data_IF_298938436238
#
_entry.id   IF_298938436238
#
_cell.length_a   1.000
_cell.length_b   1.000
_cell.length_c   1.000
_cell.angle_alpha   90.00
_cell.angle_beta   90.00
_cell.angle_gamma   90.00
#
_symmetry.space_group_name_H-M   'P 1'
#
loop_
_entity.id
_entity.type
_entity.pdbx_description
1 polymer ?
#
# COMPACT_ATOMS: atom_id res chain seq x y z
N UNK A 1 -7.10 32.06 -6.83
CA UNK A 1 -7.94 31.63 -5.61
C UNK A 1 -7.40 31.67 -4.70
N UNK A 2 -7.11 32.48 -3.45
CA UNK A 2 -6.27 32.58 -2.50
C UNK A 2 -6.43 31.33 -1.52
N UNK A 3 -5.68 30.44 -1.19
CA UNK A 3 -5.85 28.78 -0.55
C UNK A 3 -5.84 30.03 1.32
N UNK A 4 -6.24 28.74 1.73
CA UNK A 4 -6.37 29.26 3.61
C UNK A 4 -5.45 29.25 4.05
N UNK A 5 -4.44 28.25 3.23
CA UNK A 5 -3.23 28.13 4.37
C UNK A 5 -2.10 29.40 3.83
N UNK A 6 -2.28 30.40 2.85
CA UNK A 6 -1.51 31.38 2.03
C UNK A 6 -1.91 32.21 3.22
N UNK A 7 -2.93 32.63 3.56
CA UNK A 7 -3.60 33.61 4.14
C UNK A 7 -3.50 33.25 5.83
N UNK A 8 -3.10 32.35 6.15
CA UNK A 8 -2.11 32.22 7.77
C UNK A 8 -0.84 32.58 7.52
N UNK A 9 -0.30 32.23 6.73
CA UNK A 9 1.31 32.26 6.41
C UNK A 9 1.36 33.80 5.83
N UNK A 10 0.22 34.73 5.53
CA UNK A 10 0.90 36.00 4.96
C UNK A 10 0.45 36.81 6.25
N UNK A 11 -0.42 36.25 7.44
CA UNK A 11 -0.56 36.83 8.56
C UNK A 11 0.29 36.93 9.50
N UNK A 12 0.44 35.26 9.58
CA UNK A 12 2.05 35.06 10.29
C UNK A 12 2.91 35.61 9.92
N UNK A 13 3.58 35.93 8.68
CA UNK A 13 4.80 36.64 8.50
C UNK A 13 4.70 38.21 8.49
N UNK A 14 3.15 38.68 8.38
CA UNK A 14 3.34 40.00 8.80
C UNK A 14 3.52 40.38 10.29
N UNK A 15 3.36 39.42 11.20
CA UNK A 15 3.93 39.53 12.92
C UNK A 15 5.42 38.90 12.89
N UNK A 16 6.46 38.60 11.99
CA UNK A 16 8.07 38.71 12.67
C UNK A 16 8.38 39.95 12.28
N UNK A 17 9.79 39.68 13.14
CA UNK A 17 10.65 40.87 12.84
C UNK A 17 11.25 40.79 11.36
N UNK A 18 11.85 41.83 10.89
CA UNK A 18 12.39 42.53 9.88
C UNK A 18 13.17 41.56 9.17
N UNK A 19 14.26 40.59 10.17
CA UNK A 19 15.20 39.76 9.57
C UNK A 19 14.26 38.52 9.82
N UNK A 20 13.84 37.83 10.35
CA UNK A 20 13.34 36.88 10.16
C UNK A 20 11.97 36.70 8.87
N UNK A 21 11.46 37.98 8.66
CA UNK A 21 10.66 38.03 7.42
C UNK A 21 11.24 37.94 5.91
N UNK A 22 12.69 38.73 6.38
CA UNK A 22 13.53 38.33 5.00
C UNK A 22 13.82 37.10 4.63
N UNK A 23 14.19 36.34 5.07
CA UNK A 23 14.89 34.60 5.01
C UNK A 23 13.40 34.42 4.79
N UNK A 24 11.94 34.45 5.54
CA UNK A 24 11.04 33.73 4.79
C UNK A 24 10.77 34.27 3.69
N UNK A 25 10.99 35.28 2.89
CA UNK A 25 10.66 35.99 1.54
C UNK A 25 11.90 35.58 0.43
N UNK A 26 13.21 35.16 1.08
CA UNK A 26 13.99 34.77 0.33
C UNK A 26 13.53 33.17 -0.18
N UNK A 27 13.57 32.71 1.10
CA UNK A 27 12.56 31.22 0.87
C UNK A 27 11.67 30.93 0.33
N UNK A 28 10.64 32.10 0.18
CA UNK A 28 9.12 32.13 -0.90
C UNK A 28 9.94 31.85 -2.08
N UNK A 29 10.87 33.25 -2.69
CA UNK A 29 11.15 33.53 -4.07
C UNK A 29 12.32 32.24 -4.65
N UNK A 30 13.00 31.02 -3.40
CA UNK A 30 13.28 29.83 -4.11
C UNK A 30 12.40 28.86 -4.28
N UNK A 31 11.33 29.00 -3.58
CA UNK A 31 10.24 27.83 -4.26
C UNK A 31 9.52 28.47 -5.01
N UNK A 32 9.10 29.49 -5.37
CA UNK A 32 8.63 29.92 -6.20
C UNK A 32 9.73 29.43 -7.72
N UNK A 33 11.05 29.24 -7.51
CA UNK A 33 11.78 28.92 -8.69
C UNK A 33 11.84 27.65 -8.86
N UNK A 34 11.40 26.35 -8.01
CA UNK A 34 11.41 25.24 -7.82
C UNK A 34 10.64 24.57 -8.01
N UNK A 35 9.06 25.24 -7.57
CA UNK A 35 7.81 24.12 -7.44
C UNK A 35 6.88 24.74 -9.09
N UNK A 36 5.78 23.78 -9.56
CA UNK A 36 4.93 24.11 -10.09
C UNK A 36 3.43 24.26 -9.42
N UNK A 37 3.49 23.47 -8.57
CA UNK A 37 2.30 23.70 -7.60
C UNK A 37 2.32 24.73 -6.66
N UNK A 38 1.19 25.59 -6.73
CA UNK A 38 0.97 26.59 -5.47
C UNK A 38 0.73 26.07 -4.04
N UNK A 39 -0.30 25.14 -4.01
CA UNK A 39 -1.00 24.60 -2.84
C UNK A 39 0.66 23.95 -1.64
N UNK A 40 1.37 23.27 -2.82
CA UNK A 40 2.86 22.98 -2.20
C UNK A 40 3.54 23.37 -1.58
N UNK A 41 3.58 25.15 -2.26
CA UNK A 41 4.30 25.54 -2.00
C UNK A 41 3.72 26.47 -0.32
N UNK A 42 2.56 26.90 -0.04
CA UNK A 42 1.94 27.30 0.66
C UNK A 42 2.08 26.35 1.86
N UNK A 43 1.89 25.27 1.53
CA UNK A 43 1.76 24.11 2.99
C UNK A 43 3.51 24.00 2.96
N UNK A 44 4.43 24.05 2.45
CA UNK A 44 5.89 24.04 3.27
C UNK A 44 5.98 25.50 4.15
N UNK A 45 5.84 26.58 3.44
CA UNK A 45 6.62 27.80 4.62
C UNK A 45 5.21 27.92 5.69
N UNK A 46 4.19 27.27 5.48
CA UNK A 46 3.07 27.66 6.69
C UNK A 46 3.45 26.48 7.90
N UNK A 47 4.21 25.17 7.20
CA UNK A 47 4.64 24.38 8.57
C UNK A 47 6.02 24.78 8.71
N UNK A 48 6.91 25.74 8.21
CA UNK A 48 8.04 25.98 8.71
C UNK A 48 7.58 27.07 9.46
N UNK A 49 7.00 27.88 9.32
CA UNK A 49 6.64 29.21 9.53
C UNK A 49 5.93 28.86 11.31
N UNK A 50 5.55 27.91 10.79
CA UNK A 50 4.28 27.38 12.49
C UNK A 50 5.93 26.43 13.38
N UNK A 51 6.51 25.99 12.96
CA UNK A 51 7.53 25.36 14.07
C UNK A 51 8.90 26.86 14.28
N UNK A 52 8.72 27.80 13.22
CA UNK A 52 9.73 28.66 14.19
C UNK A 52 8.24 29.35 15.17
N UNK A 53 7.30 29.84 14.81
CA UNK A 53 6.43 30.99 15.86
C UNK A 53 6.60 29.65 17.12
N UNK A 54 6.11 28.43 17.09
CA UNK A 54 6.63 27.21 18.15
C UNK A 54 7.69 27.53 19.13
N UNK A 55 8.41 27.90 19.13
CA UNK A 55 9.98 27.82 18.89
C UNK A 55 10.41 28.57 19.85
N UNK A 56 10.11 29.40 20.92
CA UNK A 56 10.67 30.75 21.44
C UNK A 56 12.19 30.83 22.07
N UNK A 57 12.61 31.93 21.31
CA UNK A 57 13.74 32.86 21.18
C UNK A 57 14.97 31.76 20.53
N UNK A 58 14.47 31.32 19.27
CA UNK A 58 15.85 30.95 18.84
C UNK A 58 15.84 31.76 17.29
N UNK A 59 16.59 31.95 16.63
CA UNK A 59 17.08 32.95 15.11
C UNK A 59 16.71 31.85 13.88
N UNK A 60 16.18 32.07 13.51
CA UNK A 60 16.09 31.36 11.70
C UNK A 60 17.27 30.44 11.27
N UNK A 61 18.27 31.12 11.51
CA UNK A 61 19.37 30.77 11.17
C UNK A 61 19.84 29.35 11.96
N UNK A 62 19.76 29.38 13.56
CA UNK A 62 20.00 28.52 14.60
C UNK A 62 18.13 27.28 14.34
N UNK A 63 17.64 27.55 13.69
CA UNK A 63 16.51 26.50 13.34
C UNK A 63 16.48 25.63 12.49
N UNK A 64 16.60 26.44 11.31
CA UNK A 64 17.21 26.17 9.87
C UNK A 64 18.47 25.80 9.17
N UNK A 65 19.67 26.34 10.09
CA UNK A 65 20.84 26.09 9.73
C UNK A 65 20.68 27.19 8.66
N UNK A 66 22.87 27.56 8.23
CA UNK A 66 23.05 28.36 7.07
C UNK A 66 23.10 28.20 5.64
N UNK A 67 21.75 27.00 5.37
CA UNK A 67 21.37 26.76 3.92
C UNK A 67 19.86 25.79 4.36
N UNK A 68 19.09 26.98 4.37
CA UNK A 68 17.23 26.47 4.62
C UNK A 68 17.06 26.42 3.38
N UNK A 69 17.54 26.79 2.19
CA UNK A 69 17.25 26.11 1.00
C UNK A 69 17.40 25.04 0.82
N UNK A 70 18.62 24.07 0.89
CA UNK A 70 18.64 22.73 1.38
C UNK A 70 17.74 21.85 1.76
N UNK A 71 17.63 22.66 3.18
CA UNK A 71 16.59 22.21 4.04
C UNK A 71 15.23 22.16 3.53
N UNK A 72 14.78 22.94 3.20
CA UNK A 72 13.70 23.01 2.52
C UNK A 72 13.36 22.39 0.93
N UNK A 73 14.27 22.20 0.12
CA UNK A 73 14.16 21.05 -0.56
C UNK A 73 14.61 19.74 0.00
N UNK A 74 15.03 19.49 1.00
CA UNK A 74 15.07 17.71 1.56
C UNK A 74 13.89 17.91 2.34
N UNK A 75 13.22 18.66 2.73
CA UNK A 75 11.77 18.65 3.54
C UNK A 75 10.88 18.41 2.10
N UNK A 76 11.11 19.09 1.07
CA UNK A 76 10.20 18.68 0.02
C UNK A 76 10.53 17.33 -0.74
N UNK A 77 11.50 17.01 -1.27
CA UNK A 77 11.73 15.75 -1.38
C UNK A 77 11.75 14.30 -0.49
N UNK A 78 11.80 14.35 0.44
CA UNK A 78 11.33 13.82 2.22
C UNK A 78 10.19 13.58 2.17
N UNK A 79 9.14 15.00 1.70
CA UNK A 79 7.53 14.61 1.69
C UNK A 79 7.31 14.31 -0.11
N UNK A 80 7.82 12.84 0.60
CA UNK A 80 7.22 11.78 -0.44
C UNK A 80 5.94 11.20 -0.64
N UNK A 81 5.03 12.96 -1.33
CA UNK A 81 3.62 12.98 -1.87
C UNK A 81 3.41 13.11 -3.48
N UNK A 82 4.46 12.39 -4.14
CA UNK A 82 4.25 11.48 -5.58
C UNK A 82 2.96 10.45 -4.83
N UNK A 83 1.81 10.72 -5.90
CA UNK A 83 0.81 9.72 -5.90
C UNK A 83 1.26 8.38 -5.77
N UNK A 84 2.42 7.76 -6.10
CA UNK A 84 3.23 6.76 -6.40
C UNK A 84 3.53 6.10 -4.48
N UNK A 85 3.75 7.44 -3.65
CA UNK A 85 3.44 7.09 -2.16
C UNK A 85 2.30 6.95 -1.56
N UNK A 86 1.45 7.77 -1.62
CA UNK A 86 -0.09 7.24 -1.53
C UNK A 86 -0.09 5.91 -1.55
N UNK A 87 -0.05 5.75 -2.62
CA UNK A 87 -0.53 4.34 -3.73
C UNK A 87 0.14 2.99 -2.83
N UNK A 88 1.60 3.01 -2.22
CA UNK A 88 2.36 2.27 -1.91
C UNK A 88 1.90 1.85 -0.44
N UNK A 89 1.74 3.11 0.73
CA UNK A 89 1.30 3.50 1.43
C UNK A 89 -0.03 2.76 2.16
N UNK A 90 -0.63 3.25 0.85
CA UNK A 90 -2.21 2.51 1.19
C UNK A 90 -2.50 0.58 0.62
N UNK A 91 -1.58 0.44 -0.08
CA UNK A 91 -1.04 -1.09 -0.56
C UNK A 91 -1.07 -1.91 0.35
N UNK A 92 0.24 -1.08 1.18
CA UNK A 92 0.44 -1.69 3.05
C UNK A 92 -0.31 -1.77 3.80
N UNK A 93 -0.56 -0.98 3.45
CA UNK A 93 -2.39 -0.56 5.10
C UNK A 93 -2.92 -2.07 4.33
N UNK A 94 -3.78 -2.08 3.40
CA UNK A 94 -4.49 -2.79 2.90
C UNK A 94 -3.92 -4.78 2.95
N UNK A 95 -3.14 -4.20 2.99
CA UNK A 95 -1.56 -5.80 3.14
C UNK A 95 -1.87 -6.05 4.56
N UNK A 96 -2.01 -5.44 5.22
CA UNK A 96 -1.72 -5.23 6.87
C UNK A 96 -3.03 -6.08 7.19
N UNK A 97 -4.00 -5.15 6.97
CA UNK A 97 -5.60 -5.86 7.47
C UNK A 97 -6.25 -6.92 6.45
N UNK A 98 -5.80 -7.37 5.47
CA UNK A 98 -5.47 -8.62 5.29
C UNK A 98 -4.51 -9.70 5.85
N UNK A 99 -4.10 -9.09 6.24
CA UNK A 99 -3.45 -10.67 6.61
C UNK A 99 -3.99 -10.41 8.09
N UNK A 100 -4.50 -9.62 8.93
CA UNK A 100 -5.22 -9.36 10.01
C UNK A 100 -6.65 -10.22 10.09
N UNK A 101 -7.30 -10.37 8.70
CA UNK A 101 -8.63 -10.74 8.34
C UNK A 101 -8.04 -12.44 8.59
N UNK A 102 -6.98 -12.41 7.54
CA UNK A 102 -6.19 -14.06 7.46
C UNK A 102 -6.24 -14.50 8.70
N UNK A 103 -5.84 -13.86 9.65
CA UNK A 103 -5.18 -14.18 11.01
C UNK A 103 -6.50 -14.79 11.87
N UNK A 104 -7.54 -14.00 11.44
CA UNK A 104 -9.03 -14.20 12.29
C UNK A 104 -9.49 -15.11 12.01
N UNK A 105 -9.82 -15.12 10.52
CA UNK A 105 -10.30 -16.32 9.97
C UNK A 105 -9.45 -17.96 10.05
N UNK A 106 -8.14 -17.93 10.54
CA UNK A 106 -7.82 -19.11 10.79
C UNK A 106 -7.73 -19.66 12.54
N UNK A 107 -7.81 -18.35 13.13
CA UNK A 107 -8.21 -18.74 14.60
C UNK A 107 -9.67 -18.79 15.03
N UNK A 108 -10.68 -18.68 13.95
CA UNK A 108 -11.83 -18.75 14.23
C UNK A 108 -12.58 -20.05 13.26
N UNK A 109 -12.01 -20.21 12.42
CA UNK A 109 -12.11 -21.65 12.04
C UNK A 109 -13.38 -21.47 11.17
N UNK A 110 -13.57 -20.13 10.26
CA UNK A 110 -14.92 -19.49 9.57
C UNK A 110 -14.05 -18.64 8.68
N UNK A 111 -14.79 -18.93 7.29
CA UNK A 111 -14.28 -17.62 6.39
C UNK A 111 -15.73 -16.82 6.01
N UNK A 112 -16.09 -15.57 6.37
CA UNK A 112 -16.63 -14.96 6.41
C UNK A 112 -16.57 -13.45 5.52
N UNK A 113 -17.36 -13.11 4.24
CA UNK A 113 -17.16 -12.23 3.88
C UNK A 113 -18.49 -11.44 4.21
N UNK A 114 -18.36 -9.87 4.63
CA UNK A 114 -19.23 -9.01 4.99
C UNK A 114 -19.35 -7.90 4.34
N UNK A 115 -20.57 -7.01 4.43
CA UNK A 115 -20.25 -5.65 3.85
C UNK A 115 -19.30 -4.82 5.10
N UNK A 116 -19.14 -5.54 6.31
CA UNK A 116 -17.65 -4.53 7.18
C UNK A 116 -16.61 -4.60 6.26
N UNK A 117 -15.95 -5.78 5.59
CA UNK A 117 -15.25 -5.90 4.66
C UNK A 117 -14.83 -5.39 3.68
N UNK A 118 -15.96 -5.03 2.86
CA UNK A 118 -16.30 -4.38 1.82
C UNK A 118 -15.76 -2.66 2.31
N UNK A 119 -15.87 -2.37 3.61
CA UNK A 119 -15.71 -0.98 4.15
C UNK A 119 -14.31 -0.79 4.63
N UNK A 120 -13.82 -1.96 5.01
CA UNK A 120 -12.25 -1.88 5.34
C UNK A 120 -11.52 -1.15 4.35
N UNK A 121 -11.39 -0.98 2.82
CA UNK A 121 -10.75 -0.21 2.12
C UNK A 121 -10.66 1.19 2.10
N UNK A 122 -11.92 1.35 2.21
CA UNK A 122 -12.46 2.94 2.38
C UNK A 122 -11.98 3.57 3.42
N UNK A 123 -11.93 3.00 4.57
CA UNK A 123 -11.59 3.39 5.88
C UNK A 123 -9.73 3.11 5.80
N UNK A 124 -9.62 2.87 4.88
CA UNK A 124 -7.95 2.75 5.02
C UNK A 124 -7.44 3.81 4.10
N UNK A 125 -8.49 3.96 2.50
CA UNK A 125 -8.22 5.09 2.18
C UNK A 125 -8.56 6.40 2.89
N UNK A 126 -8.37 6.69 3.97
CA UNK A 126 -8.92 7.62 4.35
C UNK A 126 -7.86 7.85 6.06
N UNK A 127 -7.47 6.88 5.81
CA UNK A 127 -5.88 6.57 7.07
C UNK A 127 -5.12 7.30 6.22
N UNK A 128 -4.89 6.74 5.10
CA UNK A 128 -3.10 7.21 4.63
C UNK A 128 -3.03 8.09 4.86
N UNK A 129 -4.02 9.56 4.57
CA UNK A 129 -3.70 11.00 4.56
C UNK A 129 -3.11 11.68 5.84
N UNK A 130 -4.16 10.50 7.24
CA UNK A 130 -3.79 10.86 8.44
C UNK A 130 -2.55 10.61 9.30
N UNK A 131 -2.40 9.26 8.87
CA UNK A 131 -1.38 8.98 8.79
C UNK A 131 0.12 9.40 8.28
N UNK A 132 0.22 9.67 7.38
CA UNK A 132 1.07 10.81 6.52
C UNK A 132 1.40 12.09 6.65
N UNK A 133 0.40 13.11 7.62
CA UNK A 133 0.06 13.81 8.23
C UNK A 133 0.74 13.60 10.02
N UNK A 134 -0.21 12.90 10.59
CA UNK A 134 0.73 12.44 12.09
C UNK A 134 1.78 11.98 12.01
N UNK A 135 2.34 10.82 11.10
CA UNK A 135 3.79 11.07 11.12
C UNK A 135 5.22 12.05 11.11
N UNK A 136 4.47 12.93 9.81
CA UNK A 136 5.47 14.35 10.03
C UNK A 136 5.09 14.93 11.16
N UNK A 137 4.07 15.26 11.60
CA UNK A 137 4.00 15.78 12.94
C UNK A 137 4.69 15.07 14.25
N UNK A 138 4.44 14.08 14.36
CA UNK A 138 5.52 13.29 15.38
C UNK A 138 6.97 13.74 15.07
N UNK A 139 7.28 13.57 14.07
CA UNK A 139 8.87 13.94 13.35
C UNK A 139 9.15 15.10 13.79
N UNK A 140 8.32 16.36 14.20
CA UNK A 140 8.91 17.49 14.31
C UNK A 140 8.59 17.65 15.60
N UNK A 141 7.67 17.76 16.64
CA UNK A 141 6.95 18.16 17.99
C UNK A 141 7.64 17.53 19.15
N UNK A 142 8.18 16.30 18.92
CA UNK A 142 8.82 15.28 19.65
C UNK A 142 7.35 14.43 20.86
N UNK A 143 7.67 13.53 21.69
CA UNK A 143 6.66 12.87 21.95
C UNK A 143 5.11 13.47 22.90
N UNK A 144 5.51 15.12 22.89
CA UNK A 144 4.45 15.32 24.01
C UNK A 144 3.32 15.90 23.51
N UNK A 145 3.49 16.55 22.14
CA UNK A 145 1.71 16.93 21.55
C UNK A 145 1.44 15.66 20.69
N UNK A 146 0.52 14.73 20.77
CA UNK A 146 -0.02 14.21 20.11
C UNK A 146 -0.86 14.85 19.10
N UNK A 147 -1.12 15.45 18.12
CA UNK A 147 -1.61 15.77 17.19
C UNK A 147 -3.17 15.19 17.05
N UNK A 148 -4.42 16.13 16.89
CA UNK A 148 -5.74 15.88 16.35
C UNK A 148 -5.66 14.32 15.53
N UNK A 149 -4.74 14.91 14.53
CA UNK A 149 -4.77 14.04 13.18
C UNK A 149 -4.75 12.57 13.47
N UNK A 150 -3.13 12.26 14.54
CA UNK A 150 -2.47 11.10 14.87
C UNK A 150 -3.51 10.51 15.91
N UNK A 151 -4.38 11.49 17.50
CA UNK A 151 -5.32 10.55 17.61
C UNK A 151 -6.61 9.89 16.61
N UNK A 152 -7.17 10.86 15.80
CA UNK A 152 -7.79 10.40 14.45
C UNK A 152 -7.33 9.14 13.74
N UNK A 153 -6.30 9.05 13.26
CA UNK A 153 -5.62 8.34 12.90
C UNK A 153 -5.20 6.42 13.41
N UNK A 154 -5.05 6.68 15.14
CA UNK A 154 -5.24 5.47 16.30
C UNK A 154 -6.37 5.18 16.07
N UNK A 155 -7.18 6.07 16.42
CA UNK A 155 -8.65 5.47 16.12
C UNK A 155 -9.11 4.87 14.98
N UNK A 156 -8.89 5.50 14.16
CA UNK A 156 -9.45 5.12 12.84
C UNK A 156 -8.85 3.43 12.31
N UNK A 157 -7.15 3.37 12.64
CA UNK A 157 -6.62 1.69 12.94
C UNK A 157 -7.35 0.96 13.79
N UNK A 158 -7.65 1.45 14.95
CA UNK A 158 -8.41 0.77 16.37
C UNK A 158 -9.76 0.51 15.55
N UNK A 159 -10.80 0.72 15.25
CA UNK A 159 -11.98 0.60 14.62
C UNK A 159 -11.68 0.15 13.57
N UNK A 160 -11.59 -0.39 12.45
CA UNK A 160 -11.16 -0.97 11.44
C UNK A 160 -10.72 -1.77 11.93
N UNK A 161 -10.18 -2.79 13.00
CA UNK A 161 -9.60 -3.86 13.73
C UNK A 161 -10.91 -4.96 13.96
N UNK A 162 -11.51 -3.47 14.91
CA UNK A 162 -13.08 -4.39 15.12
C UNK A 162 -13.64 -4.23 14.33
N UNK A 163 -13.99 -3.46 13.07
CA UNK A 163 -15.08 -4.20 12.36
C UNK A 163 -14.43 -5.22 11.47
N UNK A 164 -13.15 -5.94 11.41
CA UNK A 164 -12.55 -6.74 10.87
C UNK A 164 -12.85 -8.29 11.95
N UNK A 165 -12.86 -7.56 13.28
CA UNK A 165 -13.53 -9.00 13.92
C UNK A 165 -15.16 -9.09 14.22
N UNK A 166 -15.62 -7.87 14.28
CA UNK A 166 -17.26 -7.82 13.96
C UNK A 166 -17.72 -8.90 12.96
N UNK A 167 -16.92 -9.00 11.75
CA UNK A 167 -17.04 -9.44 10.76
C UNK A 167 -17.42 -10.82 10.87
N UNK A 168 -17.01 -11.09 11.79
CA UNK A 168 -17.22 -12.53 12.22
C UNK A 168 -18.26 -13.27 12.83
N UNK A 169 -18.70 -12.06 13.84
CA UNK A 169 -19.98 -11.84 15.16
C UNK A 169 -21.12 -12.47 14.44
N UNK A 170 -21.92 -13.88 15.21
CA UNK A 170 -22.79 -14.13 14.93
C UNK A 170 -24.04 -13.00 14.83
N UNK A 171 -23.98 -11.95 16.11
CA UNK A 171 -25.00 -11.29 15.49
C UNK A 171 -24.97 -10.12 14.71
N UNK A 172 -23.88 -10.16 13.80
CA UNK A 172 -24.19 -9.38 12.70
C UNK A 172 -24.31 -10.10 11.38
N UNK A 173 -24.58 -11.47 11.87
CA UNK A 173 -24.99 -12.40 10.59
C UNK A 173 -26.19 -11.38 9.01
N UNK A 174 -26.91 -10.64 9.65
CA UNK A 174 -27.91 -10.38 8.14
C UNK A 174 -27.09 -9.29 7.55
N UNK A 175 -25.36 -9.18 8.12
CA UNK A 175 -24.53 -8.62 6.80
C UNK A 175 -23.15 -9.28 6.51
N UNK A 176 -23.65 -10.40 6.22
CA UNK A 176 -22.61 -11.81 5.12
C UNK A 176 -23.09 -11.74 4.31
N UNK A 177 -22.15 -11.42 3.47
CA UNK A 177 -22.53 -12.01 1.80
C UNK A 177 -22.06 -13.49 1.32
N UNK A 178 -21.22 -13.73 2.27
CA UNK A 178 -20.77 -15.28 2.39
C UNK A 178 -19.99 -15.58 3.45
N UNK A 179 -20.94 -16.89 3.96
CA UNK A 179 -20.13 -17.46 5.06
C UNK A 179 -20.21 -19.21 4.58
N UNK A 180 -18.89 -19.22 5.09
CA UNK A 180 -18.56 -20.58 4.93
C UNK A 180 -17.71 -21.40 5.92
N UNK A 181 -18.36 -22.07 6.62
CA UNK A 181 -18.27 -22.85 8.31
C UNK A 181 -17.00 -24.53 7.73
N UNK A 182 -16.16 -24.40 8.18
CA UNK A 182 -15.58 -25.55 7.45
C UNK A 182 -14.45 -26.04 8.07
N UNK A 183 -13.99 -27.29 7.97
CA UNK A 183 -12.63 -27.54 8.88
C UNK A 183 -11.46 -26.63 8.74
N UNK A 184 -10.42 -26.43 9.76
CA UNK A 184 -9.36 -25.18 9.66
C UNK A 184 -8.50 -25.84 8.05
N UNK A 185 -8.42 -27.32 7.91
CA UNK A 185 -7.70 -27.56 6.76
C UNK A 185 -8.41 -27.03 5.33
N UNK A 186 -9.50 -27.15 5.34
CA UNK A 186 -10.51 -26.85 3.98
C UNK A 186 -10.67 -24.97 4.04
N UNK A 187 -10.43 -24.26 4.93
CA UNK A 187 -10.29 -23.33 4.95
C UNK A 187 -8.96 -22.61 4.23
N UNK A 188 -8.12 -23.65 5.02
CA UNK A 188 -5.98 -23.06 4.89
C UNK A 188 -6.26 -23.42 3.25
N UNK A 189 -6.92 -24.45 2.79
CA UNK A 189 -6.48 -24.54 1.29
C UNK A 189 -7.10 -23.52 0.57
N UNK A 190 -8.24 -23.02 0.69
CA UNK A 190 -9.36 -21.74 0.16
C UNK A 190 -7.95 -20.84 0.27
N UNK A 191 -7.05 -20.53 1.38
CA UNK A 191 -7.01 -19.17 1.94
C UNK A 191 -5.21 -19.22 0.51
N UNK A 192 -4.76 -20.47 0.59
CA UNK A 192 -3.46 -20.82 0.38
C UNK A 192 -3.84 -20.69 -1.42
N UNK A 193 -4.84 -21.32 -1.94
CA UNK A 193 -5.42 -21.19 -3.22
C UNK A 193 -5.73 -19.83 -3.66
N UNK A 194 -6.15 -18.97 -3.20
CA UNK A 194 -6.40 -17.51 -3.28
C UNK A 194 -5.10 -16.42 -3.75
N UNK A 195 -4.38 -16.95 -2.67
CA UNK A 195 -2.68 -16.18 -2.75
C UNK A 195 -2.15 -16.65 -3.84
N UNK A 196 -2.49 -18.17 -4.53
CA UNK A 196 -1.92 -18.62 -5.73
C UNK A 196 -2.62 -17.92 -6.95
N UNK A 197 -3.93 -17.49 -6.87
CA UNK A 197 -4.57 -16.62 -7.81
C UNK A 197 -3.99 -15.22 -8.17
N UNK A 198 -3.55 -14.63 -6.79
CA UNK A 198 -3.39 -13.57 -6.79
C UNK A 198 -1.63 -13.42 -7.47
N UNK A 199 -0.94 -14.33 -6.70
CA UNK A 199 0.54 -14.54 -7.25
C UNK A 199 0.65 -15.04 -8.77
N UNK A 200 -0.60 -15.76 -9.38
CA UNK A 200 -0.40 -16.05 -10.86
C UNK A 200 -1.31 -14.74 -11.99
N UNK A 201 -2.03 -13.70 -11.26
CA UNK A 201 -2.65 -12.67 -11.91
C UNK A 201 -1.47 -11.53 -12.32
N UNK A 202 -0.31 -11.85 -11.03
CA UNK A 202 0.91 -10.71 -11.07
C UNK A 202 2.18 -11.44 -12.11
N UNK A 203 2.12 -12.98 -11.88
CA UNK A 203 2.89 -14.13 -12.71
C UNK A 203 2.45 -12.56 -14.24
N UNK A 204 1.20 -13.34 -14.98
CA UNK A 204 0.22 -13.23 -16.06
C UNK A 204 0.65 -11.77 -16.51
N UNK A 205 0.53 -10.56 -15.90
CA UNK A 205 0.55 -9.34 -15.79
C UNK A 205 2.08 -8.85 -16.22
N UNK A 206 3.15 -9.55 -15.45
CA UNK A 206 4.27 -8.56 -15.85
C UNK A 206 4.86 -9.80 -16.65
N UNK A 207 4.43 -10.94 -16.83
CA UNK A 207 5.24 -12.06 -17.98
C UNK A 207 4.89 -11.50 -19.10
N UNK A 208 6.52 -11.14 -19.96
CA UNK A 208 6.06 -10.57 -21.69
C UNK A 208 5.85 -12.45 -22.49
N UNK A 209 6.79 -13.18 -22.04
CA UNK A 209 6.89 -14.52 -22.55
C UNK A 209 5.57 -15.25 -22.48
N UNK A 210 5.25 -15.84 -23.76
CA UNK A 210 3.96 -16.12 -23.56
C UNK A 210 4.00 -17.50 -22.70
N UNK A 211 5.17 -18.45 -22.34
CA UNK A 211 4.98 -19.28 -21.84
C UNK A 211 4.90 -19.39 -20.21
N UNK A 212 5.34 -17.77 -20.00
CA UNK A 212 4.72 -17.87 -18.37
C UNK A 212 3.65 -17.45 -18.23
N UNK A 213 2.70 -16.38 -19.36
CA UNK A 213 1.58 -16.26 -19.36
C UNK A 213 0.90 -17.75 -19.46
N UNK A 214 0.96 -18.70 -20.20
CA UNK A 214 0.15 -19.56 -19.69
C UNK A 214 0.26 -20.42 -18.70
N UNK A 215 1.09 -20.43 -18.46
CA UNK A 215 1.56 -21.65 -16.51
C UNK A 215 0.48 -19.90 -15.83
N UNK A 216 1.32 -19.29 -15.68
CA UNK A 216 -0.04 -18.53 -14.70
C UNK A 216 -1.64 -18.66 -14.87
N UNK A 217 -2.39 -18.38 -16.47
CA UNK A 217 -3.57 -19.13 -16.67
C UNK A 217 -3.64 -20.48 -15.79
N UNK A 218 -3.22 -21.71 -16.88
CA UNK A 218 -3.57 -22.89 -15.77
C UNK A 218 -3.55 -23.30 -14.04
N UNK A 219 -2.57 -22.15 -13.42
CA UNK A 219 -2.45 -22.37 -12.30
C UNK A 219 -3.58 -21.54 -11.83
N UNK A 220 -4.05 -20.14 -12.40
CA UNK A 220 -5.35 -19.19 -11.83
C UNK A 220 -6.55 -20.55 -12.14
N UNK A 221 -6.50 -21.02 -13.06
CA UNK A 221 -8.07 -22.23 -13.36
C UNK A 221 -7.52 -22.85 -12.51
N UNK A 222 -6.53 -23.63 -12.52
CA UNK A 222 -6.77 -25.07 -11.06
C UNK A 222 -6.88 -24.56 -10.13
N UNK A 223 -6.34 -23.25 -9.39
CA UNK A 223 -6.37 -22.75 -7.79
C UNK A 223 -8.38 -22.36 -8.01
N UNK A 224 -8.43 -21.51 -8.90
CA UNK A 224 -10.27 -21.33 -9.09
C UNK A 224 -11.22 -22.82 -8.63
N UNK A 225 -10.59 -23.82 -9.58
CA UNK A 225 -11.19 -25.01 -9.75
C UNK A 225 -11.09 -25.61 -8.33
N UNK A 226 -10.23 -26.11 -7.98
CA UNK A 226 -9.90 -26.43 -6.06
C UNK A 226 -10.56 -25.43 -5.24
N UNK A 227 -10.64 -23.73 -5.06
CA UNK A 227 -11.30 -23.60 -4.59
C UNK A 227 -12.89 -23.81 -4.00
N UNK A 228 -13.85 -24.04 -5.67
CA UNK A 228 -15.31 -24.15 -5.96
C UNK A 228 -14.90 -25.81 -5.98
N UNK A 229 -14.37 -26.51 -5.60
CA UNK A 229 -14.53 -27.89 -5.09
C UNK A 229 -14.56 -27.37 -3.85
N UNK A 230 -13.69 -27.15 -3.09
CA UNK A 230 -13.67 -26.81 -1.60
C UNK A 230 -14.81 -26.51 -1.27
N UNK A 231 -15.33 -25.70 -1.98
CA UNK A 231 -17.15 -25.54 -1.88
C UNK A 231 -18.64 -25.97 -2.13
N UNK A 232 -17.85 -27.42 -2.48
CA UNK A 232 -19.04 -27.70 -3.10
C UNK A 232 -19.28 -27.61 -4.23
N UNK A 233 -19.20 -26.66 -5.33
CA UNK A 233 -20.20 -26.04 -6.17
C UNK A 233 -19.94 -26.83 -7.12
N UNK A 234 -21.20 -27.87 -7.67
CA UNK A 234 -20.84 -27.71 -8.95
C UNK A 234 -21.46 -27.26 -10.43
N UNK A 235 -20.84 -27.27 -11.16
CA UNK A 235 -21.39 -26.88 -12.81
C UNK A 235 -21.15 -27.91 -13.66
N UNK A 236 -22.16 -27.82 -14.77
CA UNK A 236 -21.98 -28.63 -16.05
C UNK A 236 -20.97 -28.53 -16.35
N UNK A 237 -20.31 -30.04 -16.52
CA UNK A 237 -18.94 -30.61 -16.90
C UNK A 237 -17.46 -30.50 -16.29
N UNK A 238 -18.36 -29.96 -14.94
CA UNK A 238 -17.49 -29.99 -13.61
C UNK A 238 -16.16 -31.28 -13.93
N UNK A 239 -16.90 -32.31 -13.88
CA UNK A 239 -15.80 -33.65 -13.84
C UNK A 239 -15.06 -33.78 -14.91
N UNK A 240 -15.28 -33.67 -16.21
CA UNK A 240 -14.09 -33.45 -17.28
C UNK A 240 -13.40 -32.02 -17.30
N UNK A 241 -14.09 -31.35 -16.64
CA UNK A 241 -13.06 -29.89 -16.21
C UNK A 241 -11.94 -30.02 -15.31
N UNK A 242 -12.52 -31.09 -14.24
CA UNK A 242 -11.64 -30.85 -13.01
C UNK A 242 -10.86 -32.31 -13.28
N UNK A 243 -10.49 -33.21 -14.51
CA UNK A 243 -9.95 -33.95 -15.09
C UNK A 243 -8.78 -33.41 -15.51
N UNK A 244 -9.30 -32.56 -16.70
CA UNK A 244 -8.08 -31.92 -17.61
C UNK A 244 -7.62 -30.62 -17.02
N UNK A 245 -8.17 -29.94 -15.85
CA UNK A 245 -7.25 -28.80 -15.28
C UNK A 245 -6.23 -29.63 -14.14
N UNK A 246 -6.72 -30.91 -14.31
CA UNK A 246 -5.57 -31.24 -12.85
C UNK A 246 -4.22 -32.10 -13.94
N UNK A 247 -4.49 -32.64 -15.28
CA UNK A 247 -3.42 -33.10 -16.01
C UNK A 247 -3.09 -32.12 -16.66
N UNK A 248 -3.36 -30.73 -17.22
CA UNK A 248 -2.99 -29.34 -17.64
C UNK A 248 -1.76 -28.87 -16.33
N UNK A 249 -2.68 -28.91 -15.39
CA UNK A 249 -1.36 -28.15 -14.05
C UNK A 249 -0.46 -29.09 -13.68
N UNK A 250 -0.13 -30.67 -13.77
CA UNK A 250 0.62 -31.51 -13.93
C UNK A 250 1.91 -31.28 -14.72
N UNK A 251 1.17 -31.05 -16.22
CA UNK A 251 2.25 -30.88 -17.57
C UNK A 251 2.79 -29.62 -17.73
N UNK A 252 1.91 -28.86 -17.12
CA UNK A 252 2.80 -27.15 -17.07
C UNK A 252 3.88 -26.97 -15.98
N UNK A 253 3.44 -27.84 -14.73
CA UNK A 253 4.78 -27.35 -13.87
C UNK A 253 5.69 -28.65 -14.06
N UNK A 254 5.92 -29.61 -15.29
CA UNK A 254 6.63 -30.03 -15.11
C UNK A 254 7.82 -29.48 -16.17
N UNK A 255 6.72 -28.98 -17.38
CA UNK A 255 6.88 -28.19 -18.48
C UNK A 255 8.36 -26.97 -18.03
N UNK A 256 7.46 -26.44 -17.00
CA UNK A 256 7.91 -25.17 -16.19
C UNK A 256 9.56 -25.47 -15.53
N UNK A 257 9.75 -26.58 -14.93
CA UNK A 257 10.68 -27.63 -14.58
C UNK A 257 11.63 -27.96 -15.30
N UNK A 258 11.35 -28.44 -16.66
CA UNK A 258 12.30 -28.61 -17.66
C UNK A 258 12.75 -27.36 -18.33
N UNK A 259 11.88 -26.43 -18.56
CA UNK A 259 12.47 -24.93 -19.15
C UNK A 259 13.63 -24.16 -18.22
N UNK A 260 13.11 -24.22 -16.92
CA UNK A 260 14.05 -23.43 -16.02
C UNK A 260 15.75 -24.18 -15.92
N UNK A 261 15.57 -25.48 -15.70
CA UNK A 261 16.68 -26.70 -15.63
C UNK A 261 17.34 -26.33 -17.16
N UNK A 262 16.77 -25.67 -18.18
CA UNK A 262 17.40 -26.03 -19.75
C UNK A 262 18.15 -24.37 -19.24
N UNK A 263 17.32 -23.54 -18.97
CA UNK A 263 18.19 -22.26 -18.81
C UNK A 263 19.35 -22.24 -17.85
N UNK A 264 19.15 -22.70 -16.89
CA UNK A 264 20.30 -22.83 -15.69
C UNK A 264 21.49 -24.08 -16.14
N UNK A 265 21.22 -24.47 -16.83
CA UNK A 265 22.19 -25.35 -17.35
C UNK A 265 22.95 -25.01 -18.43
N UNK A 266 22.32 -23.63 -19.55
CA UNK A 266 23.06 -23.11 -20.30
C UNK A 266 23.61 -21.73 -19.68
N UNK A 267 23.31 -21.43 -18.53
CA UNK A 267 24.05 -20.34 -17.67
C UNK A 267 25.71 -21.16 -17.22
N UNK A 268 25.43 -21.98 -16.60
CA UNK A 268 26.78 -23.13 -16.33
C UNK A 268 27.66 -23.52 -17.61
N UNK A 269 27.20 -23.75 -18.76
CA UNK A 269 27.99 -24.40 -19.71
C UNK A 269 27.57 -23.40 -21.03
N UNK A 270 28.78 -22.52 -21.02
CA UNK A 270 28.71 -21.25 -22.47
C UNK A 270 29.27 -21.88 -23.31
N UNK A 271 29.84 -23.19 -23.14
CA UNK A 271 30.20 -23.75 -24.45
C UNK A 271 29.78 -23.99 -25.82
N UNK A 272 28.04 -24.14 -25.55
CA UNK A 272 27.30 -24.16 -26.78
C UNK A 272 27.19 -22.79 -27.62
N UNK A 273 27.87 -21.61 -27.28
CA UNK A 273 27.36 -19.91 -27.86
C UNK A 273 29.11 -20.39 -28.76
N UNK A 274 29.42 -21.44 -29.27
CA UNK A 274 30.51 -20.87 -30.26
C UNK A 274 30.29 -21.03 -31.93
N UNK A 275 30.38 -20.79 -32.49
CA UNK A 275 30.90 -20.03 -33.92
C UNK A 275 29.96 -20.41 -34.87
N UNK A 276 29.14 -19.27 -35.91
CA UNK A 276 29.75 -18.78 -37.17
C UNK A 276 29.98 -17.39 -37.44
N UNK A 277 31.11 -17.12 -36.87
CA UNK A 277 31.84 -16.04 -38.35
C UNK A 277 32.07 -17.00 -38.83
N UNK A 278 31.63 -16.77 -40.13
CA UNK A 278 32.06 -16.83 -42.08
C UNK A 278 30.94 -17.01 -42.98
#
# INVERSE_FOLDING_TARGET
>A
MITPLKREYDHMLSTLDEADRLHFQELEGVLDAHYVDEEEKWDILHEMMTHFYETENISFKEMFGNDPKSYALDLATNTDRSSVGFWRDYRLMIGYYVFIYFLCVIIIGRLALSWFMIVVPFLVLIMVPLMNRGIKQQAFRGPAKQTLTTILFILLFGVTKIFIIFSFHERFEQFFLFNYEGSIFNILRVMIMLAVIFIGIRIFQLSKGLFHKVFASVIILYAINSTLQTFEIAWPGSAIFNEVIDIATILTVIAFFIHNIKIENRFWNPKSTGKTVK
#
